data_IF_333525355992
#
_entry.id   IF_333525355992
#
_cell.length_a   1.000
_cell.length_b   1.000
_cell.length_c   1.000
_cell.angle_alpha   90.00
_cell.angle_beta   90.00
_cell.angle_gamma   90.00
#
_symmetry.space_group_name_H-M   'P 1'
#
loop_
_entity.id
_entity.type
_entity.pdbx_description
1 polymer ?
#
# COMPACT_ATOMS: atom_id res chain seq x y z
N UNK A 1 -11.83 12.55 -14.25
CA UNK A 1 -11.77 13.88 -12.86
C UNK A 1 -11.24 13.11 -11.42
N UNK A 2 -10.18 12.94 -11.66
CA UNK A 2 -9.45 12.46 -10.51
C UNK A 2 -7.99 13.62 -9.87
N UNK A 3 -7.82 13.93 -8.91
CA UNK A 3 -6.69 14.21 -8.51
C UNK A 3 -6.12 15.86 -7.71
N UNK A 4 -6.96 16.63 -6.93
CA UNK A 4 -6.75 17.90 -6.30
C UNK A 4 -6.71 17.67 -4.98
N UNK A 5 -8.11 17.16 -4.10
CA UNK A 5 -8.12 17.01 -2.59
C UNK A 5 -8.17 16.01 -2.04
N UNK A 6 -6.89 15.45 -2.02
CA UNK A 6 -6.41 14.34 -1.50
C UNK A 6 -5.62 14.80 0.33
N UNK A 7 -5.37 16.70 -0.42
CA UNK A 7 -4.64 17.14 1.15
C UNK A 7 -5.98 18.01 2.29
N UNK A 8 -7.13 17.52 1.98
CA UNK A 8 -8.31 17.89 2.85
C UNK A 8 -8.82 16.72 3.70
N UNK A 9 -9.16 16.92 4.78
CA UNK A 9 -9.20 15.32 5.82
C UNK A 9 -10.89 15.25 5.35
N UNK A 10 -11.31 13.99 5.10
CA UNK A 10 -12.79 14.25 5.06
C UNK A 10 -13.95 14.24 6.14
N UNK A 11 -14.92 15.03 6.14
CA UNK A 11 -15.45 15.56 7.05
C UNK A 11 -17.36 14.72 7.00
N UNK A 12 -17.75 15.24 8.53
CA UNK A 12 -18.97 13.83 8.52
C UNK A 12 -20.01 14.10 7.37
N UNK A 13 -20.67 12.64 7.15
CA UNK A 13 -21.49 12.52 6.14
C UNK A 13 -20.99 11.96 4.92
N UNK A 14 -19.32 12.26 4.68
CA UNK A 14 -18.50 12.01 3.18
C UNK A 14 -18.58 10.28 3.76
N UNK A 15 -18.16 9.89 2.43
CA UNK A 15 -18.15 8.40 2.54
C UNK A 15 -16.34 7.80 2.81
N UNK A 16 -16.50 6.96 3.51
CA UNK A 16 -15.21 6.33 4.26
C UNK A 16 -14.91 5.92 2.63
N UNK A 17 -13.20 6.04 2.42
CA UNK A 17 -12.95 5.53 1.14
C UNK A 17 -11.96 4.48 1.27
N UNK A 18 -11.35 3.80 3.10
CA UNK A 18 -10.78 2.71 3.11
C UNK A 18 -10.80 2.39 4.34
N UNK A 19 -10.76 1.21 4.63
CA UNK A 19 -11.19 -0.16 6.17
C UNK A 19 -10.13 1.28 7.00
N UNK A 20 -10.30 1.20 8.15
CA UNK A 20 -9.39 1.95 9.42
C UNK A 20 -10.16 2.40 10.41
N UNK A 21 -8.95 3.10 11.37
CA UNK A 21 -9.14 3.53 12.58
C UNK A 21 -9.15 5.08 11.63
N UNK A 22 -10.07 5.82 12.64
CA UNK A 22 -10.29 7.01 12.23
C UNK A 22 -10.66 8.02 13.45
N UNK A 23 -9.55 9.40 13.62
CA UNK A 23 -9.54 9.85 14.65
C UNK A 23 -10.15 11.42 14.21
N UNK A 24 -11.22 11.58 14.85
CA UNK A 24 -11.67 12.83 14.74
C UNK A 24 -11.07 14.87 15.62
N UNK A 25 -11.29 15.86 15.34
CA UNK A 25 -10.69 16.89 15.99
C UNK A 25 -10.61 16.81 17.60
N UNK A 26 -11.24 16.30 18.07
CA UNK A 26 -11.48 16.57 19.39
C UNK A 26 -10.62 14.80 20.11
N UNK A 27 -10.18 14.01 19.57
CA UNK A 27 -9.11 12.79 19.63
C UNK A 27 -10.18 11.65 20.07
N UNK A 28 -11.41 11.80 19.22
CA UNK A 28 -12.50 10.43 19.33
C UNK A 28 -11.58 9.29 17.99
N UNK A 29 -11.40 8.68 18.54
CA UNK A 29 -11.07 7.27 17.53
C UNK A 29 -12.35 6.26 17.08
N UNK A 30 -12.32 5.67 15.90
CA UNK A 30 -13.63 5.11 15.59
C UNK A 30 -13.37 4.53 14.65
N UNK A 31 -13.47 2.85 14.42
CA UNK A 31 -13.09 2.20 13.18
C UNK A 31 -14.60 1.91 12.42
N UNK A 32 -14.13 2.64 11.24
CA UNK A 32 -14.61 2.86 10.10
C UNK A 32 -14.55 1.64 8.95
N UNK A 33 -15.46 1.31 8.56
CA UNK A 33 -15.41 0.20 7.02
C UNK A 33 -15.57 1.09 5.72
N UNK A 34 -14.87 0.71 4.76
CA UNK A 34 -15.28 1.76 3.40
C UNK A 34 -16.91 1.52 2.81
N UNK A 35 -17.13 2.65 2.00
CA UNK A 35 -18.63 2.85 2.48
C UNK A 35 -19.56 3.15 3.31
N UNK A 36 -19.06 3.06 4.21
CA UNK A 36 -19.94 3.85 5.64
C UNK A 36 -19.68 5.48 5.25
N UNK A 37 -20.70 6.03 6.31
CA UNK A 37 -20.21 7.29 6.40
C UNK A 37 -19.60 8.04 7.62
N UNK A 38 -18.88 9.22 7.59
CA UNK A 38 -18.29 9.46 8.63
C UNK A 38 -19.34 10.16 9.65
N UNK A 39 -19.44 9.80 11.28
CA UNK A 39 -20.35 9.96 11.92
C UNK A 39 -20.83 11.73 12.11
N UNK A 40 -21.53 12.07 13.00
CA UNK A 40 -21.02 13.69 13.39
C UNK A 40 -21.14 13.23 15.09
N UNK A 41 -20.13 13.88 15.39
CA UNK A 41 -20.22 14.34 16.89
C UNK A 41 -20.94 15.11 17.41
N UNK A 42 -21.79 14.91 18.74
CA UNK A 42 -22.48 15.17 19.32
C UNK A 42 -22.57 16.79 19.71
N UNK A 43 -21.17 16.85 20.31
CA UNK A 43 -20.86 18.04 20.56
C UNK A 43 -20.01 19.25 19.74
N UNK A 44 -19.67 19.05 18.71
CA UNK A 44 -19.13 19.39 17.51
C UNK A 44 -20.02 20.04 16.35
N UNK A 45 -21.32 19.00 16.27
CA UNK A 45 -21.97 18.85 14.81
C UNK A 45 -20.70 17.83 13.89
N UNK A 46 -20.60 18.33 12.58
CA UNK A 46 -20.21 18.41 11.50
C UNK A 46 -18.54 18.19 11.93
N UNK A 47 -17.42 17.49 11.34
CA UNK A 47 -16.29 17.48 12.01
C UNK A 47 -15.38 17.16 11.25
N UNK A 48 -14.14 17.30 11.03
CA UNK A 48 -13.21 16.68 10.04
C UNK A 48 -12.42 15.09 11.11
N UNK A 49 -12.43 14.08 10.06
CA UNK A 49 -11.75 12.84 10.33
C UNK A 49 -10.38 12.69 9.91
N UNK A 50 -9.20 12.32 10.16
CA UNK A 50 -7.63 11.94 9.50
C UNK A 50 -8.21 10.16 9.84
N UNK A 51 -7.58 9.21 9.17
CA UNK A 51 -7.32 8.16 9.09
C UNK A 51 -5.72 7.65 9.79
N UNK A 52 -5.57 7.35 11.23
CA UNK A 52 -4.96 6.66 12.25
C UNK A 52 -4.34 5.94 11.97
N UNK A 53 -5.15 4.67 11.92
CA UNK A 53 -4.43 3.62 11.32
C UNK A 53 -5.38 2.34 9.95
N UNK A 54 -4.96 1.73 9.51
CA UNK A 54 -4.87 1.40 8.07
C UNK A 54 -5.71 -0.11 8.12
N UNK A 55 -6.79 -0.26 8.29
CA UNK A 55 -6.77 -2.27 8.64
C UNK A 55 -6.49 -2.76 7.07
N UNK A 56 -5.63 -3.66 7.17
CA UNK A 56 -5.14 -4.10 5.99
C UNK A 56 -5.00 -5.62 6.44
N UNK A 57 -5.77 -6.44 5.80
CA UNK A 57 -5.38 -8.16 5.74
C UNK A 57 -4.52 -8.62 4.97
N UNK A 58 -2.52 -8.72 5.12
CA UNK A 58 -1.67 -9.03 4.46
C UNK A 58 -2.09 -10.42 4.39
N UNK A 59 -2.54 -11.01 3.66
CA UNK A 59 -2.89 -12.25 2.84
C UNK A 59 -1.81 -12.87 1.75
N UNK A 60 -0.90 -12.43 2.11
CA UNK A 60 0.42 -12.92 1.03
C UNK A 60 1.27 -13.81 2.28
N UNK A 61 1.51 -15.03 1.57
CA UNK A 61 2.22 -15.87 2.05
C UNK A 61 3.76 -15.64 1.99
N UNK A 62 4.29 -14.44 1.92
CA UNK A 62 5.74 -13.75 2.17
C UNK A 62 6.37 -14.66 1.15
N UNK A 63 5.84 -15.49 -0.07
CA UNK A 63 6.40 -15.98 -0.96
C UNK A 63 6.91 -15.26 -2.18
N UNK A 64 8.71 -15.33 -2.27
CA UNK A 64 9.27 -14.41 -3.73
C UNK A 64 8.60 -15.56 -4.84
N UNK A 65 7.75 -14.89 -5.79
CA UNK A 65 7.61 -15.27 -7.10
C UNK A 65 8.89 -16.36 -7.39
N UNK A 66 8.62 -17.48 -7.84
CA UNK A 66 9.14 -18.82 -8.45
C UNK A 66 10.01 -18.05 -9.48
N UNK A 67 9.60 -17.57 -9.96
CA UNK A 67 10.74 -16.98 -11.10
C UNK A 67 11.87 -16.16 -10.69
N UNK A 68 11.53 -15.26 -9.89
CA UNK A 68 12.66 -14.51 -9.34
C UNK A 68 13.15 -15.38 -8.11
N UNK A 69 12.93 -16.59 -7.97
CA UNK A 69 13.76 -17.04 -7.62
C UNK A 69 14.87 -17.94 -8.11
N UNK A 70 16.11 -17.77 -7.68
CA UNK A 70 17.34 -17.97 -8.34
C UNK A 70 17.20 -19.84 -8.15
N UNK A 71 16.72 -20.25 -9.14
CA UNK A 71 17.17 -21.84 -9.56
C UNK A 71 18.64 -21.94 -9.64
N UNK A 72 18.56 -23.17 -9.14
CA UNK A 72 20.13 -23.78 -8.87
C UNK A 72 20.63 -24.18 -9.99
N UNK A 73 21.57 -23.54 -10.58
CA UNK A 73 21.97 -24.27 -11.79
C UNK A 73 22.66 -25.60 -11.72
N UNK A 74 21.84 -26.34 -11.49
CA UNK A 74 22.90 -27.59 -11.96
C UNK A 74 23.81 -27.64 -12.60
N UNK A 75 24.62 -28.68 -12.73
CA UNK A 75 26.26 -28.59 -12.84
C UNK A 75 26.28 -28.15 -14.38
N UNK A 76 25.23 -28.38 -15.64
CA UNK A 76 25.19 -28.48 -16.85
C UNK A 76 24.28 -27.42 -17.65
N UNK A 77 24.05 -26.34 -16.39
CA UNK A 77 23.45 -24.95 -17.37
C UNK A 77 24.76 -24.55 -18.02
N UNK A 78 24.55 -24.26 -19.27
CA UNK A 78 25.97 -23.53 -19.88
C UNK A 78 25.11 -22.67 -19.96
N UNK A 79 25.66 -21.13 -19.74
CA UNK A 79 25.43 -19.80 -19.68
C UNK A 79 26.24 -19.53 -20.91
N UNK A 80 25.46 -19.27 -22.00
CA UNK A 80 26.22 -18.91 -23.51
C UNK A 80 26.83 -17.57 -23.25
N UNK A 81 28.05 -17.96 -22.74
CA UNK A 81 29.30 -16.58 -22.51
C UNK A 81 29.51 -15.76 -23.50
N UNK A 82 28.31 -15.33 -24.35
CA UNK A 82 28.29 -14.91 -25.50
C UNK A 82 28.06 -12.86 -25.35
N UNK A 83 28.60 -12.74 -24.02
CA UNK A 83 29.34 -11.46 -23.79
C UNK A 83 29.91 -10.50 -24.98
N UNK A 84 30.01 -9.86 -25.93
CA UNK A 84 31.19 -9.39 -27.17
C UNK A 84 31.98 -8.84 -26.28
N UNK A 85 31.87 -8.58 -25.52
CA UNK A 85 33.71 -7.96 -24.45
C UNK A 85 34.37 -8.65 -23.24
N UNK A 86 34.48 -9.18 -24.39
CA UNK A 86 35.71 -10.18 -23.93
C UNK A 86 37.20 -10.10 -24.44
N UNK A 87 37.67 -9.10 -24.32
CA UNK A 87 39.06 -8.68 -24.93
C UNK A 87 40.23 -9.51 -24.41
N UNK A 88 40.77 -10.28 -25.07
CA UNK A 88 41.91 -11.51 -24.97
C UNK A 88 43.18 -10.60 -25.97
N UNK A 89 43.71 -10.07 -24.56
CA UNK A 89 45.33 -9.88 -25.30
C UNK A 89 45.95 -10.54 -25.57
N UNK A 90 46.60 -11.45 -26.51
CA UNK A 90 46.86 -12.12 -27.24
C UNK A 90 48.82 -10.98 -27.66
N UNK A 91 50.03 -12.01 -26.21
CA UNK A 91 51.32 -11.27 -26.74
C UNK A 91 51.72 -11.05 -27.91
#
# INVERSE_FOLDING_TARGET
MSGKDKDLPPISRDEVEVDGTYTNEWGREQYLKRGERFPFDPQGGSTAWHLTEYDFENHHEGRTDERLVRKEKGPDTQVNAESPMRHVEVD
#
